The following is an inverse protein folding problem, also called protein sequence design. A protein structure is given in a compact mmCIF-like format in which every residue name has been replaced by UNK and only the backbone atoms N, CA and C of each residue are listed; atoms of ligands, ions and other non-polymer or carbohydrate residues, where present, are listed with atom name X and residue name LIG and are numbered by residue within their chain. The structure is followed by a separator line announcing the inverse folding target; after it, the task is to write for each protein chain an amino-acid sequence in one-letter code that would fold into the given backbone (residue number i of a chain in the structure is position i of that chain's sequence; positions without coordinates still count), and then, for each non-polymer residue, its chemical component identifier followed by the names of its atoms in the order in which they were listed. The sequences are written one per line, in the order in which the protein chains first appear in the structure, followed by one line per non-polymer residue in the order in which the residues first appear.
data_IF_497287378363
#
_entry.id   IF_497287378363
#
_cell.length_a   1.000
_cell.length_b   1.000
_cell.length_c   1.000
_cell.angle_alpha   90.00
_cell.angle_beta   90.00
_cell.angle_gamma   90.00
#
_symmetry.space_group_name_H-M   'P 1'
#
loop_
_entity.id
_entity.type
_entity.pdbx_description
1 polymer ?
#
# COMPACT_ATOMS: atom_id res chain seq x y z
N UNK A 1 -53.43 20.33 -9.47
CA UNK A 1 -52.20 19.92 -8.94
C UNK A 1 -51.39 21.55 -9.47
N UNK A 2 -51.09 22.20 -8.49
CA UNK A 2 -50.06 23.64 -8.88
C UNK A 2 -48.68 23.38 -9.41
N UNK A 3 -48.45 23.23 -10.30
CA UNK A 3 -47.22 23.39 -11.12
C UNK A 3 -46.39 24.63 -10.13
N UNK A 4 -46.60 25.65 -9.14
CA UNK A 4 -46.29 26.20 -9.19
C UNK A 4 -44.69 25.73 -8.26
N UNK A 5 -45.52 24.99 -7.33
CA UNK A 5 -44.86 24.24 -6.22
C UNK A 5 -43.63 23.17 -6.52
N UNK A 6 -44.04 22.58 -7.64
CA UNK A 6 -42.63 21.80 -8.32
C UNK A 6 -41.27 22.95 -8.86
N UNK A 7 -41.72 24.31 -9.97
CA UNK A 7 -40.95 24.67 -9.71
C UNK A 7 -40.24 25.45 -8.99
N UNK A 8 -41.12 25.52 -7.91
CA UNK A 8 -39.98 26.08 -6.30
C UNK A 8 -39.00 25.18 -5.74
N UNK A 9 -39.55 23.49 -6.12
CA UNK A 9 -38.69 22.96 -5.34
C UNK A 9 -37.92 22.35 -6.16
N UNK A 10 -37.94 22.97 -7.87
CA UNK A 10 -36.97 22.79 -8.33
C UNK A 10 -35.51 23.52 -8.15
N UNK A 11 -36.14 25.27 -8.69
CA UNK A 11 -34.90 25.74 -8.18
C UNK A 11 -34.43 26.23 -6.88
N UNK A 12 -34.96 25.77 -5.57
CA UNK A 12 -34.60 25.59 -4.51
C UNK A 12 -33.61 24.32 -4.82
N UNK A 13 -33.76 23.13 -5.10
CA UNK A 13 -32.98 22.13 -4.99
C UNK A 13 -31.96 22.47 -6.01
N UNK A 14 -31.34 23.39 -7.12
CA UNK A 14 -30.38 23.77 -7.91
C UNK A 14 -29.67 24.39 -7.30
N UNK A 15 -30.07 25.58 -6.22
CA UNK A 15 -29.58 26.80 -5.81
C UNK A 15 -29.06 26.08 -4.60
N UNK A 16 -29.49 24.51 -3.89
CA UNK A 16 -28.38 24.07 -3.07
C UNK A 16 -27.24 23.61 -3.58
N UNK A 17 -27.60 22.59 -4.73
CA UNK A 17 -26.46 22.02 -5.72
C UNK A 17 -25.55 23.61 -6.51
N UNK A 18 -25.83 24.37 -6.99
CA UNK A 18 -24.61 25.31 -7.12
C UNK A 18 -23.86 26.15 -6.19
N UNK A 19 -24.90 26.34 -4.85
CA UNK A 19 -23.99 26.87 -3.94
C UNK A 19 -22.81 26.20 -2.93
N UNK A 20 -23.44 24.21 -3.11
CA UNK A 20 -22.10 23.47 -2.81
C UNK A 20 -21.39 23.43 -3.64
N UNK A 21 -21.15 23.05 -5.11
CA UNK A 21 -20.50 23.52 -5.84
C UNK A 21 -19.22 24.85 -6.04
N UNK A 22 -19.98 26.05 -5.16
CA UNK A 22 -19.10 27.49 -5.17
C UNK A 22 -17.93 27.38 -3.68
N UNK A 23 -19.03 26.17 -2.89
CA UNK A 23 -18.34 26.59 -1.88
C UNK A 23 -17.48 25.26 -1.10
N UNK A 24 -17.74 24.10 -1.51
CA UNK A 24 -17.08 22.88 -1.02
C UNK A 24 -16.15 22.32 -2.39
N UNK A 25 -16.27 22.46 -3.61
CA UNK A 25 -15.72 22.09 -4.72
C UNK A 25 -14.26 23.28 -4.77
N UNK A 26 -12.95 22.40 -4.45
CA UNK A 26 -11.82 23.35 -5.00
C UNK A 26 -11.38 23.35 -6.31
N UNK A 27 -11.26 24.03 -7.31
CA UNK A 27 -11.17 23.90 -8.75
C UNK A 27 -10.22 22.80 -9.15
N UNK A 28 -10.80 22.27 -9.61
CA UNK A 28 -9.73 21.45 -10.66
C UNK A 28 -9.01 21.86 -11.80
N UNK A 29 -7.89 21.94 -11.60
CA UNK A 29 -6.98 22.41 -13.28
C UNK A 29 -7.60 21.22 -14.31
N UNK A 30 -8.78 22.48 -14.82
CA UNK A 30 -9.00 21.80 -16.56
C UNK A 30 -7.28 21.77 -16.94
N UNK A 31 -6.92 20.36 -17.66
CA UNK A 31 -5.99 20.25 -18.50
C UNK A 31 -6.50 20.51 -20.29
N UNK A 32 -6.45 21.84 -20.36
CA UNK A 32 -6.20 22.39 -22.08
C UNK A 32 -5.65 21.03 -23.27
N UNK A 33 -6.84 20.77 -23.62
CA UNK A 33 -6.18 20.16 -25.19
C UNK A 33 -5.06 21.88 -25.85
N UNK A 34 -4.27 21.51 -26.48
CA UNK A 34 -3.82 22.74 -27.24
C UNK A 34 -3.95 22.33 -28.52
N UNK A 35 -4.66 22.44 -29.58
CA UNK A 35 -4.40 23.30 -31.43
C UNK A 35 -3.04 23.44 -31.31
N UNK A 36 -2.03 22.72 -32.33
CA UNK A 36 -1.15 23.31 -33.01
C UNK A 36 -1.62 24.90 -33.83
N UNK A 37 -0.62 25.74 -33.65
CA UNK A 37 -0.41 26.53 -34.72
C UNK A 37 1.04 27.73 -34.47
N UNK A 38 1.43 27.39 -35.51
CA UNK A 38 2.73 28.03 -35.85
C UNK A 38 2.71 29.43 -35.90
N UNK A 39 4.35 30.49 -35.56
CA UNK A 39 4.66 31.35 -35.78
C UNK A 39 5.86 31.87 -35.64
N UNK A 40 6.93 31.84 -36.41
CA UNK A 40 8.06 32.32 -36.25
C UNK A 40 8.55 33.96 -35.64
N UNK A 41 9.23 33.92 -34.72
CA UNK A 41 10.36 35.32 -34.90
C UNK A 41 11.17 35.48 -33.69
N UNK A 42 11.82 35.72 -34.14
CA UNK A 42 13.83 35.96 -33.45
C UNK A 42 13.11 37.16 -32.52
N UNK A 43 13.90 37.27 -31.15
CA UNK A 43 15.12 38.07 -30.46
C UNK A 43 15.59 37.74 -29.55
N UNK A 44 16.65 37.29 -29.36
CA UNK A 44 17.37 37.17 -27.95
C UNK A 44 17.57 38.51 -26.96
N UNK A 45 17.18 37.16 -25.91
CA UNK A 45 17.65 37.79 -24.47
C UNK A 45 18.38 36.36 -23.49
N UNK A 46 19.31 36.32 -23.12
CA UNK A 46 19.40 35.70 -21.98
C UNK A 46 18.67 35.26 -20.97
N UNK A 47 17.70 34.20 -20.42
CA UNK A 47 17.09 34.03 -19.29
C UNK A 47 16.83 32.87 -18.90
N UNK A 48 17.43 32.72 -17.80
CA UNK A 48 17.94 31.63 -16.66
C UNK A 48 16.26 30.78 -17.07
N UNK A 49 16.72 29.72 -17.16
CA UNK A 49 15.41 28.31 -17.89
C UNK A 49 15.02 28.18 -16.23
N UNK A 50 14.27 28.00 -15.81
CA UNK A 50 14.13 27.09 -14.73
C UNK A 50 13.65 25.46 -15.12
N UNK A 51 14.42 24.42 -15.19
CA UNK A 51 14.30 23.18 -15.20
C UNK A 51 13.22 22.79 -14.85
N UNK A 52 12.30 22.67 -16.06
CA UNK A 52 11.07 22.02 -16.08
C UNK A 52 11.45 20.62 -15.74
N UNK A 53 11.37 19.98 -14.28
CA UNK A 53 11.58 18.50 -14.40
C UNK A 53 10.20 17.60 -15.01
N UNK A 54 10.74 17.09 -16.15
CA UNK A 54 10.06 16.14 -16.72
C UNK A 54 9.19 15.28 -15.69
N UNK A 55 7.67 15.07 -15.64
CA UNK A 55 6.84 14.35 -14.97
C UNK A 55 7.72 13.00 -15.36
N UNK A 56 8.37 12.07 -14.38
CA UNK A 56 8.53 11.06 -14.38
C UNK A 56 7.51 10.10 -14.85
N UNK A 57 7.69 9.40 -15.78
CA UNK A 57 6.65 8.84 -16.31
C UNK A 57 7.13 7.39 -15.29
N UNK A 58 6.55 7.39 -14.33
CA UNK A 58 6.63 5.85 -13.71
C UNK A 58 6.21 4.92 -14.37
N UNK A 59 7.10 4.09 -14.96
CA UNK A 59 6.84 2.96 -15.87
C UNK A 59 6.42 1.50 -15.19
N UNK A 60 5.18 1.31 -15.23
CA UNK A 60 4.58 0.33 -14.37
C UNK A 60 4.90 -0.97 -14.48
N UNK A 61 5.13 -1.98 -14.05
CA UNK A 61 6.35 -3.08 -13.68
C UNK A 61 5.01 -4.11 -14.28
N UNK A 62 5.38 -5.58 -14.86
CA UNK A 62 4.43 -6.16 -15.07
C UNK A 62 4.64 -7.18 -13.61
N UNK A 63 3.82 -7.88 -13.38
CA UNK A 63 3.64 -8.69 -11.67
C UNK A 63 5.16 -9.25 -11.71
N UNK A 64 5.77 -10.18 -12.60
CA UNK A 64 6.39 -11.25 -12.46
C UNK A 64 7.86 -10.66 -12.04
N UNK A 65 8.46 -9.55 -13.16
CA UNK A 65 9.26 -8.05 -12.67
C UNK A 65 9.08 -7.70 -11.12
N UNK A 66 8.19 -7.05 -10.76
CA UNK A 66 7.82 -7.03 -9.84
C UNK A 66 8.39 -7.55 -8.27
N UNK A 67 7.71 -8.90 -9.00
CA UNK A 67 8.23 -10.20 -7.76
C UNK A 67 9.37 -10.42 -7.91
N UNK A 68 9.77 -10.91 -8.47
CA UNK A 68 11.67 -10.65 -8.77
C UNK A 68 12.49 -9.76 -8.30
N UNK A 69 11.83 -8.29 -7.43
CA UNK A 69 12.52 -7.52 -7.02
C UNK A 69 13.13 -7.46 -6.14
N UNK A 70 12.56 -8.20 -5.17
CA UNK A 70 12.72 -8.83 -3.44
C UNK A 70 12.98 -9.85 -2.66
N UNK A 71 13.84 -10.60 -1.74
CA UNK A 71 13.57 -11.47 -1.16
C UNK A 71 11.89 -11.68 -0.84
N UNK A 72 10.97 -12.60 -0.66
CA UNK A 72 9.47 -13.42 -0.11
C UNK A 72 9.46 -14.88 0.40
N UNK A 73 8.55 -14.50 1.27
CA UNK A 73 7.85 -15.50 1.57
C UNK A 73 6.79 -16.53 0.60
N UNK A 74 7.13 -17.79 0.53
CA UNK A 74 6.13 -18.45 -0.26
C UNK A 74 5.01 -18.51 0.29
N UNK A 75 3.61 -18.76 0.09
CA UNK A 75 2.13 -18.74 0.45
C UNK A 75 1.84 -20.17 -0.64
N UNK A 76 1.48 -21.07 -0.17
CA UNK A 76 1.11 -22.41 -0.72
C UNK A 76 0.03 -23.12 0.28
N UNK A 77 -1.51 -23.04 0.05
CA UNK A 77 -2.36 -24.23 0.44
C UNK A 77 -3.01 -25.08 -0.58
N UNK A 78 -4.09 -25.43 -0.33
CA UNK A 78 -4.89 -25.96 -1.61
C UNK A 78 -5.78 -25.03 -2.72
N UNK A 79 -6.07 -24.18 -1.77
CA UNK A 79 -6.71 -23.30 -2.05
C UNK A 79 -6.39 -21.66 -2.71
N UNK A 80 -4.96 -21.08 -2.59
CA UNK A 80 -3.93 -19.96 -2.68
C UNK A 80 -2.98 -20.26 -2.95
N UNK A 81 -1.76 -19.54 -4.10
CA UNK A 81 -1.02 -19.64 -4.12
C UNK A 81 0.11 -17.94 -4.26
N UNK A 82 1.06 -17.54 -4.01
CA UNK A 82 1.54 -16.34 -3.87
C UNK A 82 2.86 -16.24 -2.82
N UNK A 83 2.88 -14.96 -2.70
CA UNK A 83 3.92 -14.54 -1.48
C UNK A 83 3.94 -13.46 -0.39
N UNK A 84 5.22 -13.17 0.00
CA UNK A 84 4.98 -12.08 0.83
C UNK A 84 6.16 -11.10 0.45
N UNK A 85 6.03 -10.19 0.36
CA UNK A 85 7.15 -9.35 0.07
C UNK A 85 8.40 -8.87 1.45
N UNK A 86 9.50 -9.27 1.56
CA UNK A 86 10.22 -9.37 3.08
C UNK A 86 10.68 -7.64 3.01
N UNK A 87 10.21 -6.96 1.65
CA UNK A 87 10.20 -5.49 2.29
C UNK A 87 8.92 -4.90 2.53
N UNK A 88 8.94 -4.46 3.93
CA UNK A 88 7.58 -3.80 4.09
C UNK A 88 6.46 -4.78 4.70
N UNK A 89 6.85 -6.21 4.76
CA UNK A 89 6.15 -7.42 5.58
C UNK A 89 4.48 -7.21 4.18
N UNK A 90 4.58 -6.74 3.34
CA UNK A 90 3.41 -7.01 2.12
C UNK A 90 2.86 -8.12 1.95
N UNK A 91 1.40 -8.39 2.07
CA UNK A 91 1.19 -9.63 1.25
C UNK A 91 0.67 -8.87 0.35
N UNK A 92 1.08 -9.02 -1.00
CA UNK A 92 1.51 -8.32 -2.20
C UNK A 92 1.26 -9.14 -3.44
N UNK A 93 1.04 -10.45 -3.35
CA UNK A 93 0.80 -11.45 -4.62
C UNK A 93 -0.31 -12.76 -3.99
N UNK A 94 -1.05 -13.12 -4.42
CA UNK A 94 -2.15 -13.79 -4.10
C UNK A 94 -2.86 -14.36 -5.71
N UNK A 95 -3.32 -15.23 -5.61
CA UNK A 95 -3.99 -16.00 -6.91
C UNK A 95 -4.54 -17.42 -6.62
N UNK A 96 -5.88 -17.34 -6.58
CA UNK A 96 -6.61 -18.59 -6.15
C UNK A 96 -6.54 -19.99 -7.63
N UNK A 97 -6.12 -20.99 -6.68
CA UNK A 97 -5.85 -22.37 -7.74
C UNK A 97 -7.26 -22.48 -8.39
N UNK A 98 -7.86 -22.56 -7.41
CA UNK A 98 -9.55 -23.17 -7.65
C UNK A 98 -10.46 -22.17 -8.88
N UNK A 99 -9.95 -20.63 -8.71
CA UNK A 99 -10.93 -19.67 -9.57
C UNK A 99 -10.54 -19.56 -10.99
N UNK A 100 -10.57 -19.72 -12.36
CA UNK A 100 -9.81 -18.98 -13.26
C UNK A 100 -10.71 -17.80 -13.64
N UNK A 101 -9.88 -16.92 -14.80
CA UNK A 101 -10.50 -15.39 -15.28
C UNK A 101 -11.38 -16.05 -16.05
N UNK A 102 -11.75 -16.61 -17.08
CA UNK A 102 -12.36 -17.14 -18.15
C UNK A 102 -12.27 -18.50 -17.60
N UNK A 103 -13.92 -18.81 -17.83
CA UNK A 103 -14.06 -20.68 -18.07
C UNK A 103 -13.08 -21.37 -18.96
N UNK A 104 -12.58 -20.87 -20.24
CA UNK A 104 -12.24 -21.45 -21.26
C UNK A 104 -10.67 -21.35 -20.85
N UNK A 105 -9.75 -20.44 -19.66
CA UNK A 105 -8.78 -19.87 -19.58
C UNK A 105 -8.45 -20.61 -18.78
N UNK A 106 -6.81 -20.86 -18.69
CA UNK A 106 -6.06 -21.73 -17.84
C UNK A 106 -5.27 -20.94 -16.67
N UNK A 107 -5.43 -19.42 -17.16
CA UNK A 107 -5.08 -18.44 -16.01
C UNK A 107 -6.04 -18.42 -14.83
N UNK A 108 -5.33 -18.41 -13.30
CA UNK A 108 -6.14 -18.29 -12.13
C UNK A 108 -6.27 -16.48 -11.81
N UNK A 109 -7.15 -16.24 -11.37
CA UNK A 109 -7.51 -15.13 -10.67
C UNK A 109 -6.70 -14.93 -9.89
N UNK A 110 -5.69 -13.57 -10.37
CA UNK A 110 -4.83 -12.61 -9.40
C UNK A 110 -5.72 -11.73 -8.45
N UNK A 111 -5.74 -11.80 -7.27
CA UNK A 111 -6.49 -11.51 -6.11
C UNK A 111 -5.59 -10.13 -5.42
N UNK A 112 -4.43 -10.37 -5.12
CA UNK A 112 -3.74 -9.70 -4.84
C UNK A 112 -2.09 -9.31 -5.72
N UNK A 113 -1.84 -8.15 -5.90
CA UNK A 113 -1.16 -7.47 -6.88
C UNK A 113 0.29 -6.25 -6.83
N UNK A 114 1.45 -6.50 -6.34
CA UNK A 114 2.14 -5.42 -6.13
C UNK A 114 1.94 -3.98 -6.63
N UNK A 115 1.83 -3.24 -5.83
CA UNK A 115 2.33 -2.07 -5.74
C UNK A 115 2.48 -1.04 -6.83
N UNK A 116 3.39 -1.39 -7.72
CA UNK A 116 4.44 -1.20 -8.65
C UNK A 116 4.04 -1.11 -9.73
N UNK A 117 2.68 -2.36 -9.83
CA UNK A 117 1.96 -3.01 -10.97
C UNK A 117 0.80 -1.99 -11.46
N UNK A 118 0.19 -2.39 -12.58
CA UNK A 118 -0.54 -1.48 -12.80
C UNK A 118 -1.66 -1.56 -12.48
N UNK A 119 -2.49 -2.80 -11.79
CA UNK A 119 -3.66 -2.73 -10.97
C UNK A 119 -2.96 -3.22 -9.14
N UNK A 120 -2.02 -2.63 -8.86
CA UNK A 120 -1.61 -3.03 -7.76
C UNK A 120 -2.75 -3.08 -6.70
N UNK A 121 -2.51 -4.13 -5.95
CA UNK A 121 -3.92 -4.09 -4.51
C UNK A 121 -2.84 -5.11 -3.81
N UNK A 122 -2.76 -4.90 -2.38
CA UNK A 122 -2.05 -5.34 -1.57
C UNK A 122 -2.60 -5.12 -0.12
N UNK A 123 -2.01 -5.92 0.98
CA UNK A 123 -2.40 -5.74 2.54
C UNK A 123 -1.11 -5.30 2.97
N UNK A 124 -1.12 -4.42 3.63
CA UNK A 124 -0.04 -3.49 4.63
C UNK A 124 -0.69 -3.77 6.05
N UNK A 125 0.24 -4.83 7.27
CA UNK A 125 -0.21 -4.46 8.31
C UNK A 125 0.91 -3.13 9.54
N UNK A 126 0.78 -2.54 10.15
CA UNK A 126 1.77 -2.06 10.70
C UNK A 126 1.56 -1.44 12.32
N UNK A 127 2.57 -0.67 12.67
CA UNK A 127 2.43 0.03 13.87
C UNK A 127 2.80 1.32 13.64
N UNK A 128 1.63 2.13 14.68
CA UNK A 128 2.41 3.53 14.76
C UNK A 128 2.62 3.89 16.24
N UNK A 129 3.61 4.84 15.81
CA UNK A 129 4.22 5.62 17.42
C UNK A 129 3.51 6.81 17.78
N UNK A 130 3.24 7.05 19.08
CA UNK A 130 2.68 8.22 19.72
C UNK A 130 4.42 9.10 20.34
N UNK A 131 4.67 10.07 19.56
CA UNK A 131 5.04 11.01 20.06
C UNK A 131 6.79 10.06 19.45
N UNK A 132 6.81 9.79 19.10
CA UNK A 132 8.23 9.58 18.03
C UNK A 132 9.58 9.13 18.72
N UNK A 133 9.36 8.17 19.83
CA UNK A 133 10.27 8.01 20.71
C UNK A 133 10.79 6.59 20.49
N UNK A 134 10.11 5.82 19.23
CA UNK A 134 10.89 4.62 19.31
C UNK A 134 10.61 4.49 17.38
N UNK A 135 11.74 4.37 16.82
CA UNK A 135 11.73 4.23 15.28
C UNK A 135 10.74 2.96 15.47
N UNK A 136 10.04 2.45 14.60
CA UNK A 136 8.94 1.87 14.04
C UNK A 136 9.16 1.18 12.84
N UNK A 137 9.03 0.03 12.04
CA UNK A 137 8.90 -0.39 11.33
C UNK A 137 8.02 0.45 9.83
N UNK A 138 9.20 0.38 8.91
CA UNK A 138 8.04 1.44 7.52
C UNK A 138 8.20 0.16 6.14
N UNK A 139 6.76 0.88 5.33
CA UNK A 139 7.27 0.07 3.93
C UNK A 139 8.02 0.06 3.58
N UNK A 140 9.40 0.45 3.66
CA UNK A 140 11.22 0.22 3.20
C UNK A 140 11.94 -0.73 3.85
N UNK A 141 11.43 -0.97 5.35
CA UNK A 141 12.16 -1.94 6.00
C UNK A 141 12.10 -3.35 5.81
N UNK A 142 13.40 -3.71 5.95
CA UNK A 142 13.54 -5.17 5.30
C UNK A 142 13.39 -5.81 6.24
N UNK A 143 12.56 -7.03 6.41
CA UNK A 143 12.21 -8.10 7.29
C UNK A 143 13.15 -9.50 7.55
N UNK A 144 13.33 -10.11 8.28
CA UNK A 144 13.66 -11.18 8.26
C UNK A 144 12.75 -12.34 8.63
N UNK A 145 12.47 -13.82 8.31
CA UNK A 145 12.40 -14.82 8.46
C UNK A 145 12.94 -15.24 9.71
N UNK A 146 12.12 -16.15 10.73
CA UNK A 146 12.53 -16.85 11.51
C UNK A 146 12.07 -18.21 11.42
N UNK A 147 12.53 -19.08 11.24
CA UNK A 147 12.13 -20.24 10.73
C UNK A 147 11.58 -20.78 9.37
N UNK A 148 10.78 -21.32 9.24
CA UNK A 148 9.78 -21.33 8.19
C UNK A 148 9.91 -20.41 6.97
N UNK A 149 10.05 -20.18 5.64
CA UNK A 149 10.06 -19.47 4.50
C UNK A 149 8.77 -19.75 3.89
N UNK A 150 8.10 -21.37 4.03
CA UNK A 150 7.38 -21.26 3.41
C UNK A 150 5.73 -21.37 4.41
N UNK A 151 4.57 -20.49 3.83
CA UNK A 151 3.52 -20.16 4.62
C UNK A 151 2.65 -21.49 4.27
N UNK A 152 1.68 -22.02 4.84
CA UNK A 152 0.56 -23.02 4.87
C UNK A 152 -0.07 -23.14 5.73
N UNK A 153 -1.33 -23.81 5.30
CA UNK A 153 -2.52 -24.38 6.57
C UNK A 153 -1.67 -24.65 8.11
N UNK A 154 -0.31 -25.48 7.62
CA UNK A 154 0.36 -26.25 9.12
C UNK A 154 1.26 -25.82 9.42
N UNK A 155 2.26 -24.62 8.32
CA UNK A 155 3.55 -24.10 8.67
C UNK A 155 2.83 -22.39 8.81
N UNK A 156 2.76 -21.98 10.07
CA UNK A 156 2.64 -20.34 10.45
C UNK A 156 4.66 -19.78 9.66
N UNK A 157 4.77 -18.81 9.30
CA UNK A 157 5.45 -17.95 9.53
C UNK A 157 5.84 -16.71 10.04
N UNK A 158 6.84 -16.79 10.70
CA UNK A 158 7.49 -15.47 11.69
C UNK A 158 8.28 -14.44 11.07
N UNK A 159 7.77 -13.03 11.11
CA UNK A 159 8.86 -11.82 10.86
C UNK A 159 9.26 -11.49 11.53
N UNK A 160 10.51 -11.19 11.60
CA UNK A 160 11.02 -10.05 12.54
C UNK A 160 12.09 -9.07 12.08
N UNK A 161 11.72 -8.13 12.64
CA UNK A 161 12.17 -6.35 12.36
C UNK A 161 13.29 -5.78 13.75
N UNK A 162 14.58 -5.61 13.54
CA UNK A 162 15.23 -4.71 14.80
C UNK A 162 15.11 -4.01 14.30
N UNK A 163 14.60 -2.79 15.44
CA UNK A 163 14.99 -1.25 15.59
C UNK A 163 16.48 -0.51 15.48
N UNK A 164 17.15 -1.25 16.01
CA UNK A 164 18.88 -1.57 16.48
C UNK A 164 18.57 -0.68 17.70
N UNK A 165 17.71 -0.62 18.21
CA UNK A 165 17.70 0.70 19.57
C UNK A 165 17.04 -0.32 20.77
N UNK A 166 17.12 -1.29 20.82
CA UNK A 166 16.34 -2.49 21.22
C UNK A 166 15.07 -2.82 21.87
N UNK A 167 14.45 -2.88 20.22
CA UNK A 167 13.43 -3.17 20.54
C UNK A 167 12.87 -3.74 18.89
N UNK A 168 12.22 -5.34 19.18
CA UNK A 168 12.34 -6.13 18.61
C UNK A 168 10.54 -6.11 17.79
N UNK A 169 10.27 -6.02 16.62
CA UNK A 169 9.13 -6.27 16.27
C UNK A 169 8.89 -7.91 15.52
N UNK A 170 7.84 -8.53 15.25
CA UNK A 170 7.19 -9.71 15.25
C UNK A 170 5.95 -9.69 14.81
N UNK A 171 5.75 -10.45 13.56
CA UNK A 171 4.58 -10.57 13.28
C UNK A 171 4.22 -12.35 12.55
N UNK A 172 3.69 -12.72 12.88
CA UNK A 172 3.34 -14.57 13.08
C UNK A 172 2.48 -14.03 12.08
N UNK A 173 1.98 -14.81 11.37
CA UNK A 173 0.99 -14.98 9.82
C UNK A 173 1.12 -16.49 9.89
N UNK A 174 -0.29 -16.88 9.95
CA UNK A 174 -1.09 -18.35 9.63
C UNK A 174 -2.43 -17.89 8.78
N UNK A 175 -2.23 -19.16 8.20
CA UNK A 175 -3.03 -19.41 7.05
C UNK A 175 -3.78 -20.69 7.44
N UNK A 176 -5.35 -20.56 7.36
CA UNK A 176 -6.08 -21.66 6.85
C UNK A 176 -6.06 -22.98 5.74
N UNK A 177 -6.81 -23.70 5.92
CA UNK A 177 -6.72 -24.29 4.25
C UNK A 177 -7.25 -23.48 3.42
N UNK A 178 -8.65 -22.66 3.47
CA UNK A 178 -9.18 -22.18 2.57
C UNK A 178 -8.44 -21.03 2.13
N UNK A 179 -8.84 -19.61 3.02
CA UNK A 179 -8.60 -17.90 2.78
C UNK A 179 -8.10 -17.05 3.99
N UNK A 180 -8.39 -17.48 4.97
CA UNK A 180 -8.37 -16.89 6.65
C UNK A 180 -6.60 -16.72 6.88
N UNK A 181 -6.56 -15.57 6.52
CA UNK A 181 -5.05 -15.02 7.25
C UNK A 181 -5.34 -14.41 8.36
N UNK A 182 -4.14 -14.97 9.74
CA UNK A 182 -4.32 -14.64 10.84
C UNK A 182 -3.01 -13.74 11.10
N UNK A 183 -2.95 -12.42 11.67
CA UNK A 183 -1.61 -12.04 11.73
C UNK A 183 -1.87 -11.68 13.15
N UNK A 184 -0.13 -11.77 14.36
CA UNK A 184 -0.55 -11.85 15.45
C UNK A 184 0.41 -10.84 15.21
N UNK A 185 0.83 -9.62 15.58
CA UNK A 185 1.68 -8.56 15.60
C UNK A 185 2.52 -8.57 17.52
N UNK A 186 3.86 -8.42 17.42
CA UNK A 186 3.89 -8.58 18.50
C UNK A 186 5.38 -7.45 18.88
N UNK A 187 5.32 -6.83 19.92
CA UNK A 187 6.43 -5.65 20.03
C UNK A 187 7.38 -6.21 21.41
N UNK A 188 8.94 -6.68 21.44
CA UNK A 188 9.64 -7.18 22.66
C UNK A 188 10.40 -6.01 22.58
N UNK A 189 10.41 -5.68 23.89
CA UNK A 189 11.62 -4.58 24.24
C UNK A 189 12.79 -5.45 24.70
N UNK A 190 14.10 -5.63 24.18
CA UNK A 190 15.17 -6.11 24.08
C UNK A 190 16.46 -5.70 25.53
N UNK A 191 16.35 -4.12 25.90
CA UNK A 191 16.77 -3.39 26.75
C UNK A 191 17.08 -4.19 27.95
N UNK A 192 18.20 -4.73 28.44
CA UNK A 192 18.62 -5.15 29.81
C UNK A 192 18.48 -3.93 30.76
N UNK A 193 17.03 -3.56 31.06
CA UNK A 193 17.26 -3.16 32.31
C UNK A 193 17.83 -3.74 33.34
N UNK A 194 18.72 -2.99 33.86
CA UNK A 194 19.18 -3.14 34.80
C UNK A 194 18.31 -3.08 36.39
N UNK A 195 17.49 -4.34 36.92
CA UNK A 195 16.65 -3.83 37.57
C UNK A 195 17.69 -4.05 38.76
N UNK A 196 18.02 -3.25 39.55
CA UNK A 196 19.16 -2.80 40.57
C UNK A 196 18.27 -2.86 41.73
N UNK A 197 18.73 -4.65 42.20
CA UNK A 197 17.98 -4.89 43.77
C UNK A 197 17.88 -3.96 44.81
N UNK A 198 16.78 -3.78 45.53
CA UNK A 198 16.89 -2.82 46.43
C UNK A 198 18.05 -3.17 47.56
N UNK A 199 19.20 -2.82 48.19
CA UNK A 199 19.69 -2.87 48.59
C UNK A 199 19.21 -3.14 50.00
N UNK A 200 19.16 -3.85 50.65
CA UNK A 200 18.61 -4.27 52.19
C UNK A 200 19.90 -3.24 53.23
N UNK A 201 19.21 -2.08 53.77
CA UNK A 201 20.30 -2.00 54.56
C UNK A 201 20.21 -2.84 56.04
N UNK A 202 21.16 -3.41 56.12
CA UNK A 202 20.82 -3.99 58.04
C UNK A 202 21.27 -2.90 58.97
#
# INVERSE_FOLDING_TARGET
MDNKNVFVAIALSMSVLLFWGAFFETPRKSTNQQTNQEIEKKTNQQTITPTISQPQVITKLTREESISKSDRVTIENNSILGSINLKGALIDDISFKKHKQKVEDNKNIIFLNPSDTENGFYIETGWTSIGDKIKIPTKDSIWTVKGNDILSDTSPVILQWNNKEGVLFEKKIELDDKYLFKITQKVKNLSLIHISEPTRRT
#
